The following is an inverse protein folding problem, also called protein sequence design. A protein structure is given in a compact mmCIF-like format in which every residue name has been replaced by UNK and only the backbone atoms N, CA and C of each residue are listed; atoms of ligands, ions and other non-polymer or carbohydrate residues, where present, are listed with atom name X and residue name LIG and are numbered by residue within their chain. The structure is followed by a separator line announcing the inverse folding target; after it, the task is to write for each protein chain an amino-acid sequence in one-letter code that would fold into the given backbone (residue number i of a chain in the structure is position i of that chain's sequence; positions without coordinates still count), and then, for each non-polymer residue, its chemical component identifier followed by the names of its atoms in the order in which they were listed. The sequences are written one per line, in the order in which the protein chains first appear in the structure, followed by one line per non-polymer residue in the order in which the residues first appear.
data_IF_744146736127
#
_entry.id   IF_744146736127
#
_cell.length_a   1.000
_cell.length_b   1.000
_cell.length_c   1.000
_cell.angle_alpha   90.00
_cell.angle_beta   90.00
_cell.angle_gamma   90.00
#
_symmetry.space_group_name_H-M   'P 1'
#
loop_
_entity.id
_entity.type
_entity.pdbx_description
1 polymer ?
2 polymer ?
3 water ?
#
loop_
_entity_poly.entity_id
_entity_poly.type
_entity_poly.pdbx_seq_one_letter_code
_entity_poly.pdbx_strand_id
2 'polydeoxyribonucleotide' '(DT)(DA)(DT)(DA)(DC)(DT)(DG)(DT)(DA)(DT)(DG)(DC)(DG)(DC)(DA)(DT)(DA)(DC)(DA)(DG)(DT)(DA)' ?
#
# COMPACT_ATOMS: atom_id res chain seq x y z
N UNK A 2 26.76 14.92 10.34
CA UNK A 2 28.17 14.73 9.89
C UNK A 2 28.17 13.95 8.58
N UNK A 3 28.36 14.65 7.47
CA UNK A 3 28.34 14.05 6.13
C UNK A 3 29.39 12.95 5.93
N UNK A 4 29.20 12.14 4.89
CA UNK A 4 30.07 10.99 4.62
C UNK A 4 31.14 11.31 3.60
N UNK A 5 32.34 10.75 3.81
CA UNK A 5 33.42 10.87 2.84
C UNK A 5 33.07 9.99 1.64
N UNK A 6 33.72 10.24 0.51
CA UNK A 6 33.44 9.52 -0.73
C UNK A 6 33.58 8.00 -0.59
N UNK A 7 34.68 7.57 0.01
CA UNK A 7 34.97 6.14 0.18
C UNK A 7 34.05 5.50 1.22
N UNK A 8 33.58 6.31 2.17
CA UNK A 8 32.62 5.87 3.17
C UNK A 8 31.20 5.82 2.59
N UNK A 9 30.93 6.67 1.60
CA UNK A 9 29.65 6.64 0.89
C UNK A 9 29.54 5.37 0.05
N UNK A 10 30.67 4.93 -0.52
CA UNK A 10 30.74 3.65 -1.22
C UNK A 10 30.40 2.50 -0.29
N UNK A 11 31.11 2.39 0.82
CA UNK A 11 30.93 1.30 1.78
C UNK A 11 29.46 1.17 2.19
N UNK A 12 28.84 2.30 2.54
CA UNK A 12 27.42 2.31 2.93
C UNK A 12 26.50 1.85 1.81
N UNK A 13 26.84 2.21 0.57
CA UNK A 13 26.09 1.74 -0.59
C UNK A 13 26.31 0.26 -0.89
N UNK A 14 27.48 -0.26 -0.52
CA UNK A 14 27.78 -1.68 -0.70
C UNK A 14 26.90 -2.57 0.18
N UNK A 15 26.77 -2.17 1.45
CA UNK A 15 25.90 -2.85 2.42
C UNK A 15 24.44 -2.80 1.94
N UNK A 16 23.97 -1.58 1.69
CA UNK A 16 22.62 -1.32 1.16
C UNK A 16 22.26 -2.30 0.04
N UNK A 17 23.26 -2.66 -0.77
CA UNK A 17 23.10 -3.58 -1.89
C UNK A 17 23.06 -5.03 -1.44
N UNK A 18 24.11 -5.45 -0.75
CA UNK A 18 24.28 -6.82 -0.24
C UNK A 18 23.05 -7.31 0.52
N UNK A 19 22.50 -6.45 1.37
CA UNK A 19 21.25 -6.72 2.09
C UNK A 19 20.12 -6.93 1.09
N UNK A 20 20.04 -6.08 0.09
CA UNK A 20 18.97 -6.15 -0.91
C UNK A 20 19.22 -7.20 -2.00
N UNK A 21 20.40 -7.80 -2.00
CA UNK A 21 20.76 -8.80 -3.02
C UNK A 21 20.87 -10.21 -2.43
N UNK A 22 21.16 -10.30 -1.14
CA UNK A 22 21.41 -11.60 -0.50
C UNK A 22 20.58 -11.80 0.78
N UNK A 23 19.74 -10.82 1.10
CA UNK A 23 18.83 -10.91 2.25
C UNK A 23 19.49 -10.73 3.60
N UNK A 24 20.79 -10.50 3.61
CA UNK A 24 21.56 -10.38 4.85
C UNK A 24 22.79 -9.47 4.73
N UNK A 25 23.14 -8.76 5.83
CA UNK A 25 24.31 -7.89 5.85
C UNK A 25 25.61 -8.64 5.52
N UNK A 26 26.62 -7.93 4.97
CA UNK A 26 27.89 -8.54 4.63
C UNK A 26 28.85 -8.65 5.80
N UNK A 27 29.84 -9.52 5.66
CA UNK A 27 30.91 -9.63 6.63
C UNK A 27 32.02 -8.65 6.25
N UNK A 28 33.00 -8.50 7.13
CA UNK A 28 34.14 -7.63 6.85
C UNK A 28 34.88 -8.11 5.61
N UNK A 29 35.14 -9.41 5.54
CA UNK A 29 35.85 -10.01 4.42
C UNK A 29 35.13 -9.79 3.10
N UNK A 30 33.80 -9.92 3.13
CA UNK A 30 32.95 -9.70 1.95
C UNK A 30 33.05 -8.26 1.46
N UNK A 31 33.08 -7.30 2.39
CA UNK A 31 33.25 -5.90 2.04
C UNK A 31 34.62 -5.68 1.38
N UNK A 32 35.65 -6.20 2.02
CA UNK A 32 37.02 -6.15 1.51
C UNK A 32 37.13 -6.76 0.11
N UNK A 33 36.52 -7.92 -0.07
CA UNK A 33 36.48 -8.60 -1.36
C UNK A 33 35.79 -7.75 -2.44
N UNK A 34 34.57 -7.32 -2.14
CA UNK A 34 33.74 -6.60 -3.11
C UNK A 34 34.31 -5.25 -3.52
N UNK A 35 34.98 -4.58 -2.59
CA UNK A 35 35.48 -3.23 -2.85
C UNK A 35 36.96 -3.17 -3.24
N UNK A 36 37.69 -4.27 -3.00
CA UNK A 36 39.07 -4.38 -3.43
C UNK A 36 40.12 -4.22 -2.35
N UNK A 37 39.70 -4.24 -1.09
CA UNK A 37 40.63 -4.19 0.03
C UNK A 37 41.33 -5.54 0.18
N UNK A 38 42.58 -5.51 0.66
CA UNK A 38 43.32 -6.73 0.91
C UNK A 38 43.27 -7.05 2.39
N UNK A 39 42.61 -6.18 3.15
CA UNK A 39 42.49 -6.33 4.59
C UNK A 39 41.08 -5.95 5.04
N UNK A 40 40.41 -6.87 5.75
CA UNK A 40 39.08 -6.63 6.29
C UNK A 40 39.03 -5.55 7.38
N UNK A 41 40.19 -5.23 7.97
CA UNK A 41 40.31 -4.15 8.95
C UNK A 41 39.92 -2.79 8.35
N UNK A 42 40.15 -2.65 7.04
CA UNK A 42 39.73 -1.48 6.28
C UNK A 42 38.21 -1.37 6.27
N UNK A 43 37.55 -2.52 6.10
CA UNK A 43 36.11 -2.59 6.21
C UNK A 43 35.70 -2.25 7.64
N UNK A 44 36.45 -2.77 8.61
CA UNK A 44 36.16 -2.56 10.02
C UNK A 44 36.12 -1.08 10.39
N UNK A 45 37.15 -0.34 9.97
CA UNK A 45 37.28 1.07 10.31
C UNK A 45 36.29 1.95 9.57
N UNK A 46 36.12 1.67 8.27
CA UNK A 46 35.12 2.36 7.47
C UNK A 46 33.74 2.16 8.09
N UNK A 47 33.54 1.00 8.72
CA UNK A 47 32.30 0.70 9.43
C UNK A 47 32.23 1.45 10.76
N UNK A 48 33.30 1.37 11.54
CA UNK A 48 33.37 2.08 12.81
C UNK A 48 33.09 3.56 12.60
N UNK A 49 33.55 4.08 11.46
CA UNK A 49 33.33 5.49 11.09
C UNK A 49 31.85 5.76 10.85
N UNK A 50 31.22 4.90 10.08
CA UNK A 50 29.79 5.00 9.82
C UNK A 50 28.99 4.90 11.12
N UNK A 51 29.49 4.07 12.05
CA UNK A 51 28.88 3.92 13.36
C UNK A 51 28.91 5.24 14.12
N UNK A 52 30.03 5.95 14.03
CA UNK A 52 30.17 7.27 14.63
C UNK A 52 29.24 8.29 13.99
N UNK A 53 29.24 8.31 12.65
CA UNK A 53 28.38 9.18 11.87
C UNK A 53 26.89 8.80 12.01
N UNK A 54 26.63 7.74 12.77
CA UNK A 54 25.28 7.34 13.15
C UNK A 54 24.36 6.93 12.02
N UNK A 55 24.92 6.34 10.97
CA UNK A 55 24.12 5.87 9.83
C UNK A 55 23.86 4.36 9.92
N UNK A 56 24.76 3.66 10.61
CA UNK A 56 24.61 2.25 10.89
C UNK A 56 24.78 1.96 12.38
N UNK A 57 24.50 0.72 12.76
CA UNK A 57 24.76 0.23 14.11
C UNK A 57 25.58 -1.06 14.00
N UNK A 58 26.61 -1.18 14.82
CA UNK A 58 27.40 -2.42 14.88
C UNK A 58 27.02 -3.23 16.12
N UNK A 59 26.56 -4.45 15.89
CA UNK A 59 26.24 -5.36 16.98
C UNK A 59 27.51 -6.11 17.34
N UNK A 60 27.93 -5.98 18.60
CA UNK A 60 29.13 -6.65 19.09
C UNK A 60 28.99 -8.16 19.03
N UNK A 61 30.05 -8.83 18.55
CA UNK A 61 30.09 -10.29 18.46
C UNK A 61 29.27 -10.87 17.32
N UNK A 62 28.11 -10.27 17.04
CA UNK A 62 27.21 -10.78 16.02
C UNK A 62 27.83 -10.66 14.64
N UNK A 63 28.00 -11.82 14.00
CA UNK A 63 28.49 -11.87 12.62
C UNK A 63 27.45 -11.24 11.70
N UNK A 64 27.91 -10.37 10.80
CA UNK A 64 27.03 -9.61 9.92
C UNK A 64 26.17 -8.65 10.72
N UNK A 65 26.65 -8.32 11.92
CA UNK A 65 25.95 -7.40 12.80
C UNK A 65 26.10 -5.95 12.39
N UNK A 66 25.65 -5.65 11.17
CA UNK A 66 25.56 -4.29 10.67
C UNK A 66 24.09 -3.96 10.45
N UNK A 67 23.55 -3.13 11.33
CA UNK A 67 22.16 -2.70 11.22
C UNK A 67 22.09 -1.27 10.65
N UNK A 68 21.25 -1.07 9.65
CA UNK A 68 21.06 0.25 9.04
C UNK A 68 20.19 1.15 9.90
N UNK A 69 20.45 2.45 9.82
CA UNK A 69 19.67 3.44 10.58
C UNK A 69 19.06 4.52 9.67
N UNK A 70 18.14 4.11 8.80
CA UNK A 70 17.51 5.04 7.85
C UNK A 70 16.24 5.66 8.43
N UNK A 75 5.96 6.71 3.28
CA UNK A 75 4.87 6.66 2.32
C UNK A 75 4.20 8.01 2.08
N UNK A 76 3.01 7.98 1.50
CA UNK A 76 2.26 9.20 1.16
C UNK A 76 1.63 9.88 2.39
N UNK A 77 1.47 11.22 2.33
CA UNK A 77 0.87 12.01 3.40
C UNK A 77 -0.52 12.62 3.10
N UNK A 78 -1.30 12.86 4.15
CA UNK A 78 -2.67 13.38 4.03
C UNK A 78 -2.74 14.85 4.41
N UNK A 79 -2.96 15.70 3.41
CA UNK A 79 -3.02 17.14 3.64
C UNK A 79 -4.25 17.58 4.43
N UNK A 80 -3.99 18.34 5.49
CA UNK A 80 -5.02 18.93 6.32
C UNK A 80 -5.76 20.02 5.59
N UNK A 81 -7.04 20.21 5.92
CA UNK A 81 -7.76 21.32 5.35
C UNK A 81 -6.90 22.46 5.86
N UNK A 82 -6.59 23.42 4.98
CA UNK A 82 -5.53 24.37 5.26
C UNK A 82 -5.92 25.82 5.52
N UNK A 83 -5.41 26.33 6.63
CA UNK A 83 -5.52 27.73 6.98
C UNK A 83 -4.76 28.54 5.93
N UNK A 84 -5.27 29.72 5.62
CA UNK A 84 -4.68 30.59 4.60
C UNK A 84 -3.28 31.04 5.03
N UNK A 85 -2.41 31.18 4.03
CA UNK A 85 -1.01 31.60 4.23
C UNK A 85 0.00 30.51 4.58
N UNK A 86 -0.45 29.26 4.66
CA UNK A 86 0.46 28.14 4.87
C UNK A 86 0.33 27.35 3.57
N UNK A 87 1.46 27.03 2.93
CA UNK A 87 1.41 26.53 1.54
C UNK A 87 0.80 25.17 1.16
N UNK A 88 1.61 24.29 0.57
CA UNK A 88 1.05 23.13 -0.16
C UNK A 88 0.29 21.92 0.44
N UNK A 89 0.70 21.28 1.54
CA UNK A 89 2.01 21.37 2.22
C UNK A 89 2.35 22.47 3.22
N UNK A 90 1.39 23.29 3.59
CA UNK A 90 1.61 24.13 4.75
C UNK A 90 1.79 23.01 5.77
N UNK A 91 2.81 23.14 6.63
CA UNK A 91 3.23 22.09 7.55
C UNK A 91 2.42 21.89 8.84
N UNK A 92 2.32 20.63 9.20
CA UNK A 92 1.61 20.20 10.38
C UNK A 92 0.11 20.11 10.03
N UNK A 93 -0.30 20.69 8.90
CA UNK A 93 -1.64 20.62 8.35
C UNK A 93 -1.95 19.22 7.90
N UNK A 94 -0.92 18.57 7.35
CA UNK A 94 -1.05 17.27 6.71
C UNK A 94 -1.80 16.22 7.56
N UNK A 95 -1.47 16.10 8.84
CA UNK A 95 -2.28 15.28 9.74
C UNK A 95 -1.95 13.78 9.81
N UNK A 96 -1.00 13.30 9.01
CA UNK A 96 -0.65 11.89 9.09
C UNK A 96 -0.24 11.29 7.77
N UNK A 97 0.45 10.15 7.83
CA UNK A 97 0.99 9.52 6.64
C UNK A 97 0.50 8.08 6.52
N UNK A 98 -0.14 7.78 5.38
CA UNK A 98 -0.55 6.42 5.07
C UNK A 98 0.41 5.83 4.04
N UNK A 99 1.11 4.76 4.45
CA UNK A 99 2.22 4.21 3.67
C UNK A 99 1.74 3.31 2.52
N UNK A 100 1.22 3.95 1.47
CA UNK A 100 0.67 3.25 0.31
C UNK A 100 1.75 2.90 -0.73
N UNK A 101 1.31 2.46 -1.91
CA UNK A 101 2.18 2.18 -3.04
C UNK A 101 2.15 3.36 -4.00
N UNK A 102 3.30 4.06 -4.16
CA UNK A 102 3.39 5.21 -5.07
C UNK A 102 3.31 4.84 -6.55
N UNK A 103 3.90 3.69 -6.91
CA UNK A 103 3.93 3.22 -8.30
C UNK A 103 2.61 2.56 -8.74
N UNK A 104 1.61 2.64 -7.87
CA UNK A 104 0.28 2.12 -8.15
C UNK A 104 -0.45 3.01 -9.16
N UNK A 105 -0.46 4.31 -8.88
CA UNK A 105 -1.11 5.32 -9.73
C UNK A 105 -0.15 5.77 -10.85
N UNK A 106 -0.68 6.51 -11.81
CA UNK A 106 0.09 6.94 -12.97
C UNK A 106 -0.37 8.31 -13.48
N UNK A 107 0.50 9.35 -13.39
CA UNK A 107 1.87 9.30 -12.89
C UNK A 107 1.95 9.10 -11.37
N UNK A 108 3.13 8.78 -10.87
CA UNK A 108 3.35 8.49 -9.45
C UNK A 108 2.79 9.57 -8.53
N UNK A 109 1.97 9.13 -7.57
CA UNK A 109 1.31 10.04 -6.63
C UNK A 109 2.30 10.53 -5.58
N UNK A 110 2.17 11.80 -5.22
CA UNK A 110 3.07 12.44 -4.28
C UNK A 110 2.44 12.60 -2.90
N UNK A 111 1.14 12.95 -2.88
CA UNK A 111 0.41 13.15 -1.63
C UNK A 111 -1.10 12.93 -1.77
N UNK A 112 -1.77 12.80 -0.63
CA UNK A 112 -3.22 12.67 -0.59
C UNK A 112 -3.87 13.94 -0.04
N UNK A 113 -4.92 14.40 -0.69
CA UNK A 113 -5.72 15.51 -0.19
C UNK A 113 -7.10 15.02 0.18
N UNK A 114 -7.56 15.38 1.37
CA UNK A 114 -8.91 15.03 1.79
C UNK A 114 -9.93 15.91 1.08
N UNK A 115 -10.68 15.31 0.15
CA UNK A 115 -11.69 16.00 -0.65
C UNK A 115 -12.79 16.57 0.25
N UNK A 116 -13.47 17.61 -0.22
CA UNK A 116 -14.52 18.26 0.54
C UNK A 116 -15.68 18.78 -0.32
N UNK A 117 -16.74 17.97 -0.44
CA UNK A 117 -17.95 18.39 -1.17
C UNK A 117 -18.41 17.42 -2.25
N UNK A 118 -19.62 17.67 -2.77
CA UNK A 118 -20.22 16.81 -3.79
C UNK A 118 -20.11 17.40 -5.21
N UNK A 119 -19.08 18.22 -5.42
CA UNK A 119 -18.88 18.91 -6.69
C UNK A 119 -18.37 17.97 -7.79
N UNK A 120 -17.60 16.96 -7.39
CA UNK A 120 -17.07 15.97 -8.34
C UNK A 120 -17.73 14.62 -8.12
N UNK A 121 -19.01 14.68 -7.75
CA UNK A 121 -19.82 13.51 -7.44
C UNK A 121 -19.95 12.55 -8.62
N UNK A 122 -20.32 13.09 -9.79
CA UNK A 122 -20.72 12.27 -10.94
C UNK A 122 -19.61 11.40 -11.52
N UNK A 123 -18.39 11.55 -11.01
CA UNK A 123 -17.27 10.72 -11.44
C UNK A 123 -16.70 9.88 -10.30
N UNK A 124 -17.45 9.81 -9.21
CA UNK A 124 -17.10 8.96 -8.08
C UNK A 124 -16.17 9.58 -7.06
N UNK A 125 -16.04 10.91 -7.10
CA UNK A 125 -15.31 11.65 -6.07
C UNK A 125 -16.31 12.18 -5.06
N UNK A 126 -16.30 11.60 -3.86
CA UNK A 126 -17.30 11.87 -2.83
C UNK A 126 -16.69 12.61 -1.65
N UNK A 127 -17.50 13.46 -1.03
CA UNK A 127 -17.10 14.22 0.15
C UNK A 127 -16.41 13.34 1.20
N UNK A 128 -15.10 13.47 1.32
CA UNK A 128 -14.36 12.72 2.31
C UNK A 128 -13.44 11.64 1.77
N UNK A 129 -13.42 11.51 0.45
CA UNK A 129 -12.45 10.63 -0.21
C UNK A 129 -11.05 11.21 -0.05
N UNK A 130 -10.07 10.33 0.14
CA UNK A 130 -8.69 10.76 0.12
C UNK A 130 -8.23 10.74 -1.34
N UNK A 131 -8.10 11.93 -1.92
CA UNK A 131 -7.63 12.06 -3.30
C UNK A 131 -6.12 11.88 -3.38
N UNK A 132 -5.67 11.07 -4.33
CA UNK A 132 -4.25 10.93 -4.62
C UNK A 132 -3.85 11.98 -5.64
N UNK A 133 -2.71 12.62 -5.40
CA UNK A 133 -2.28 13.75 -6.22
C UNK A 133 -0.80 13.65 -6.58
N UNK A 134 -0.48 13.99 -7.83
CA UNK A 134 0.88 14.09 -8.32
C UNK A 134 1.19 15.58 -8.53
N UNK A 135 2.08 16.11 -7.69
CA UNK A 135 2.42 17.53 -7.71
C UNK A 135 3.17 17.93 -8.98
N UNK A 136 2.53 18.79 -9.76
CA UNK A 136 3.07 19.29 -11.01
C UNK A 136 2.30 20.55 -11.39
N UNK A 137 2.86 21.35 -12.28
CA UNK A 137 2.19 22.58 -12.74
C UNK A 137 1.78 22.47 -14.21
N UNK A 138 2.29 21.45 -14.89
CA UNK A 138 1.91 21.16 -16.26
C UNK A 138 0.71 20.20 -16.28
N UNK A 139 -0.49 20.76 -16.12
CA UNK A 139 -1.72 19.99 -16.29
C UNK A 139 -2.51 20.53 -17.47
N UNK A 140 -2.74 19.66 -18.45
CA UNK A 140 -3.46 20.02 -19.66
C UNK A 140 -4.94 20.30 -19.38
N UNK A 141 -5.59 20.99 -20.30
CA UNK A 141 -7.03 21.20 -20.24
C UNK A 141 -7.79 19.88 -20.36
N UNK A 142 -8.92 19.80 -19.66
CA UNK A 142 -9.73 18.60 -19.68
C UNK A 142 -9.44 17.69 -18.50
N UNK A 143 -8.18 17.70 -18.06
CA UNK A 143 -7.74 16.90 -16.90
C UNK A 143 -8.29 17.45 -15.57
N UNK A 144 -8.17 16.65 -14.52
CA UNK A 144 -8.66 17.05 -13.20
C UNK A 144 -7.48 17.55 -12.36
N UNK A 145 -7.65 18.70 -11.72
CA UNK A 145 -6.54 19.39 -11.06
C UNK A 145 -6.90 19.82 -9.64
N UNK A 146 -5.87 19.92 -8.80
CA UNK A 146 -5.98 20.58 -7.51
C UNK A 146 -5.38 21.98 -7.66
N UNK A 147 -6.26 22.98 -7.65
CA UNK A 147 -5.85 24.37 -7.81
C UNK A 147 -6.07 25.14 -6.52
N UNK A 148 -5.61 26.39 -6.49
CA UNK A 148 -5.72 27.18 -5.29
C UNK A 148 -6.08 28.63 -5.57
N UNK A 149 -7.37 28.94 -5.47
CA UNK A 149 -7.87 30.30 -5.63
C UNK A 149 -7.77 31.03 -4.30
N UNK A 150 -6.86 32.00 -4.23
CA UNK A 150 -6.64 32.80 -3.01
C UNK A 150 -6.44 31.91 -1.79
N UNK A 151 -5.37 31.11 -1.82
CA UNK A 151 -5.01 30.19 -0.73
C UNK A 151 -6.09 29.16 -0.40
N UNK A 152 -7.07 29.02 -1.29
CA UNK A 152 -8.25 28.20 -1.04
C UNK A 152 -8.32 27.00 -1.97
N UNK A 153 -7.69 25.91 -1.54
CA UNK A 153 -7.58 24.68 -2.33
C UNK A 153 -8.93 24.22 -2.89
N UNK A 154 -9.04 24.20 -4.21
CA UNK A 154 -10.23 23.73 -4.91
C UNK A 154 -9.88 22.55 -5.81
N UNK A 155 -10.82 21.63 -6.00
CA UNK A 155 -10.63 20.50 -6.91
C UNK A 155 -11.73 20.48 -7.99
N UNK A 156 -11.31 20.45 -9.26
CA UNK A 156 -12.22 20.52 -10.41
C UNK A 156 -11.55 20.14 -11.73
N UNK A 157 -12.36 20.14 -12.79
CA UNK A 157 -11.89 19.85 -14.15
C UNK A 157 -11.39 21.15 -14.80
N UNK A 158 -10.12 21.16 -15.21
CA UNK A 158 -9.47 22.37 -15.72
C UNK A 158 -9.86 22.77 -17.13
N UNK A 159 -10.13 24.06 -17.31
CA UNK A 159 -10.37 24.66 -18.62
C UNK A 159 -9.83 26.09 -18.61
N UNK A 160 -8.56 26.23 -18.96
CA UNK A 160 -7.87 27.53 -18.93
C UNK A 160 -7.69 28.14 -20.32
N UNK A 161 -8.19 29.36 -20.48
CA UNK A 161 -8.07 30.09 -21.75
C UNK A 161 -7.22 31.34 -21.58
N UNK A 162 -5.94 31.13 -21.26
CA UNK A 162 -4.99 32.23 -21.09
C UNK A 162 -5.18 32.94 -19.77
N UNK A 163 -5.98 34.01 -19.78
CA UNK A 163 -6.22 34.84 -18.60
C UNK A 163 -7.50 34.52 -17.83
N UNK A 164 -8.50 33.99 -18.54
CA UNK A 164 -9.76 33.54 -17.95
C UNK A 164 -9.66 32.03 -17.74
N UNK A 165 -9.78 31.60 -16.49
CA UNK A 165 -9.64 30.17 -16.15
C UNK A 165 -10.90 29.63 -15.47
N UNK A 166 -11.50 28.61 -16.08
CA UNK A 166 -12.69 27.98 -15.55
C UNK A 166 -12.39 26.69 -14.82
N UNK A 167 -13.11 26.46 -13.73
CA UNK A 167 -13.00 25.23 -12.97
C UNK A 167 -14.33 24.49 -12.98
N UNK A 168 -14.36 23.41 -13.75
CA UNK A 168 -15.59 22.66 -14.05
C UNK A 168 -15.85 21.54 -13.05
N UNK A 169 -17.10 21.44 -12.56
CA UNK A 169 -17.45 20.40 -11.60
C UNK A 169 -18.25 19.26 -12.23
N UNK A 170 -17.98 18.03 -11.77
CA UNK A 170 -18.73 16.85 -12.22
C UNK A 170 -19.95 16.61 -11.34
N UNK A 171 -20.95 17.47 -11.55
CA UNK A 171 -22.20 17.51 -10.79
C UNK A 171 -23.13 18.49 -11.51
N UNK A 172 -24.43 18.26 -11.45
CA UNK A 172 -25.40 19.08 -12.18
C UNK A 172 -25.97 20.24 -11.37
N UNK A 173 -25.78 20.21 -10.06
CA UNK A 173 -26.29 21.26 -9.17
C UNK A 173 -25.25 22.35 -8.90
N UNK A 174 -23.99 22.04 -9.21
CA UNK A 174 -22.90 23.00 -9.12
C UNK A 174 -22.68 23.69 -10.44
N UNK A 175 -22.26 24.96 -10.37
CA UNK A 175 -21.92 25.75 -11.54
C UNK A 175 -20.39 25.77 -11.72
N UNK A 176 -19.91 26.13 -12.93
CA UNK A 176 -18.47 26.26 -13.13
C UNK A 176 -17.91 27.47 -12.38
N UNK A 177 -16.79 27.26 -11.69
CA UNK A 177 -16.13 28.34 -10.96
C UNK A 177 -15.21 29.09 -11.91
N UNK A 178 -15.48 30.39 -12.09
CA UNK A 178 -14.71 31.22 -13.03
C UNK A 178 -13.65 32.04 -12.28
N UNK A 179 -12.43 32.03 -12.79
CA UNK A 179 -11.31 32.77 -12.20
C UNK A 179 -10.69 33.68 -13.25
N UNK A 180 -10.23 34.86 -12.82
CA UNK A 180 -9.56 35.80 -13.69
C UNK A 180 -8.21 36.19 -13.08
N UNK A 181 -7.13 35.60 -13.60
CA UNK A 181 -5.79 35.78 -13.04
C UNK A 181 -5.37 37.25 -12.84
N UNK A 182 -6.01 38.14 -13.60
CA UNK A 182 -5.71 39.57 -13.52
C UNK A 182 -6.27 40.21 -12.24
N UNK A 183 -6.86 39.39 -11.36
CA UNK A 183 -7.42 39.87 -10.09
C UNK A 183 -7.64 38.77 -9.04
N UNK A 184 -6.96 37.64 -9.23
CA UNK A 184 -6.95 36.54 -8.27
C UNK A 184 -5.73 35.65 -8.46
N UNK A 185 -5.14 35.21 -7.35
CA UNK A 185 -4.00 34.30 -7.39
C UNK A 185 -4.49 32.90 -7.71
N UNK A 186 -3.62 32.12 -8.37
CA UNK A 186 -4.01 30.81 -8.87
C UNK A 186 -2.80 29.90 -8.99
N UNK A 187 -2.73 28.88 -8.13
CA UNK A 187 -1.64 27.91 -8.20
C UNK A 187 -2.16 26.54 -8.60
N UNK A 188 -1.60 26.00 -9.66
CA UNK A 188 -1.77 24.59 -9.99
C UNK A 188 -0.95 23.83 -8.96
N UNK A 189 -1.63 23.22 -7.99
CA UNK A 189 -0.95 22.48 -6.94
C UNK A 189 -0.47 21.14 -7.45
N UNK A 190 -1.30 20.49 -8.28
CA UNK A 190 -0.95 19.20 -8.86
C UNK A 190 -2.05 18.53 -9.65
N UNK A 191 -1.76 17.31 -10.10
CA UNK A 191 -2.69 16.53 -10.94
C UNK A 191 -3.38 15.41 -10.16
N UNK A 192 -4.70 15.31 -10.33
CA UNK A 192 -5.49 14.23 -9.72
C UNK A 192 -5.28 12.93 -10.49
N UNK A 193 -4.62 11.97 -9.85
CA UNK A 193 -4.26 10.71 -10.51
C UNK A 193 -5.07 9.49 -10.04
N UNK A 194 -5.92 9.68 -9.04
CA UNK A 194 -6.76 8.61 -8.52
C UNK A 194 -7.42 8.92 -7.18
N UNK A 195 -8.37 8.08 -6.79
CA UNK A 195 -9.14 8.28 -5.55
C UNK A 195 -8.99 7.09 -4.60
N UNK A 196 -8.99 7.39 -3.30
CA UNK A 196 -8.98 6.36 -2.24
C UNK A 196 -10.02 6.66 -1.16
N UNK A 197 -10.94 5.72 -0.97
CA UNK A 197 -11.98 5.86 0.05
C UNK A 197 -11.79 4.86 1.18
N UNK A 198 -11.90 5.33 2.42
CA UNK A 198 -11.71 4.47 3.60
C UNK A 198 -12.53 4.91 4.81
N UNK A 199 -13.63 5.60 4.56
CA UNK A 199 -14.50 6.08 5.63
C UNK A 199 -15.52 7.10 5.12
N UNK B 2 3.84 -31.42 1.53
CA UNK B 2 4.77 -30.27 1.78
C UNK B 2 4.15 -29.25 2.74
N UNK B 3 3.43 -29.75 3.74
CA UNK B 3 2.76 -28.91 4.72
C UNK B 3 3.63 -28.71 5.97
N UNK B 4 3.55 -27.52 6.56
CA UNK B 4 4.34 -27.21 7.75
C UNK B 4 3.68 -27.73 9.02
N UNK B 5 4.49 -28.33 9.89
CA UNK B 5 4.02 -28.83 11.18
C UNK B 5 3.72 -27.67 12.13
N UNK B 6 3.44 -27.98 13.39
CA UNK B 6 3.19 -26.96 14.39
C UNK B 6 4.49 -26.24 14.77
N UNK B 7 5.51 -27.04 15.07
CA UNK B 7 6.79 -26.51 15.53
C UNK B 7 7.59 -25.88 14.40
N UNK B 8 7.42 -26.40 13.19
CA UNK B 8 8.09 -25.88 12.01
C UNK B 8 7.50 -24.53 11.59
N UNK B 9 6.20 -24.36 11.84
CA UNK B 9 5.55 -23.08 11.61
C UNK B 9 6.14 -22.00 12.52
N UNK B 10 6.37 -22.37 13.79
CA UNK B 10 7.02 -21.48 14.75
C UNK B 10 8.37 -20.97 14.27
N UNK B 11 9.28 -21.91 13.99
CA UNK B 11 10.65 -21.61 13.52
C UNK B 11 10.63 -20.64 12.36
N UNK B 12 9.80 -20.93 11.35
CA UNK B 12 9.68 -20.08 10.16
C UNK B 12 9.09 -18.72 10.51
N UNK B 13 8.06 -18.69 11.35
CA UNK B 13 7.52 -17.42 11.85
C UNK B 13 8.59 -16.66 12.63
N UNK B 14 9.43 -17.40 13.35
CA UNK B 14 10.47 -16.83 14.18
C UNK B 14 11.55 -16.14 13.36
N UNK B 15 11.93 -16.77 12.25
CA UNK B 15 12.93 -16.21 11.33
C UNK B 15 12.45 -14.89 10.75
N UNK B 16 11.21 -14.90 10.24
CA UNK B 16 10.56 -13.71 9.69
C UNK B 16 10.65 -12.52 10.66
N UNK B 17 10.36 -12.79 11.93
CA UNK B 17 10.42 -11.76 12.98
C UNK B 17 11.83 -11.19 13.14
N UNK B 18 12.81 -12.08 13.33
CA UNK B 18 14.22 -11.70 13.54
C UNK B 18 14.79 -10.87 12.39
N UNK B 19 14.52 -11.29 11.17
CA UNK B 19 14.87 -10.53 9.97
C UNK B 19 14.15 -9.17 9.95
N UNK B 20 12.86 -9.18 10.28
CA UNK B 20 12.07 -7.94 10.34
C UNK B 20 12.43 -7.06 11.54
N UNK B 21 12.94 -7.66 12.61
CA UNK B 21 13.26 -6.93 13.84
C UNK B 21 14.70 -6.45 13.90
N UNK B 22 15.64 -7.32 13.56
CA UNK B 22 17.06 -7.03 13.70
C UNK B 22 17.76 -6.93 12.34
N UNK B 23 16.97 -6.88 11.27
CA UNK B 23 17.52 -6.72 9.91
C UNK B 23 18.37 -7.87 9.40
N UNK B 24 18.51 -8.93 10.18
CA UNK B 24 19.33 -10.08 9.81
C UNK B 24 18.77 -11.43 10.28
N UNK B 25 19.05 -12.51 9.52
CA UNK B 25 18.60 -13.85 9.86
C UNK B 25 19.25 -14.38 11.14
N UNK B 26 18.55 -15.27 11.86
CA UNK B 26 19.07 -15.80 13.11
C UNK B 26 20.01 -16.99 12.95
N UNK B 27 20.91 -17.15 13.92
CA UNK B 27 21.79 -18.29 13.97
C UNK B 27 21.01 -19.44 14.63
N UNK B 28 21.47 -20.67 14.43
CA UNK B 28 20.85 -21.84 15.08
C UNK B 28 20.71 -21.62 16.57
N UNK B 29 21.82 -21.23 17.22
CA UNK B 29 21.85 -20.99 18.66
C UNK B 29 20.87 -19.92 19.10
N UNK B 30 20.57 -18.98 18.20
CA UNK B 30 19.59 -17.92 18.48
C UNK B 30 18.17 -18.47 18.43
N UNK B 31 17.94 -19.43 17.52
CA UNK B 31 16.63 -20.07 17.38
C UNK B 31 16.34 -20.93 18.61
N UNK B 32 17.33 -21.73 19.00
CA UNK B 32 17.24 -22.57 20.19
C UNK B 32 16.95 -21.72 21.42
N UNK B 33 17.91 -20.85 21.77
CA UNK B 33 17.76 -19.83 22.81
C UNK B 33 16.32 -19.32 22.87
N UNK B 34 15.85 -18.81 21.73
CA UNK B 34 14.56 -18.16 21.60
C UNK B 34 13.39 -19.10 21.91
N UNK B 35 13.40 -20.28 21.30
CA UNK B 35 12.30 -21.23 21.43
C UNK B 35 12.37 -22.08 22.70
N UNK B 36 13.58 -22.35 23.18
CA UNK B 36 13.76 -23.05 24.43
C UNK B 36 14.56 -24.33 24.35
N UNK B 37 15.01 -24.70 23.15
CA UNK B 37 15.81 -25.90 22.95
C UNK B 37 17.12 -25.78 23.71
N UNK B 38 17.67 -26.93 24.09
CA UNK B 38 18.95 -26.95 24.79
C UNK B 38 20.04 -27.38 23.82
N UNK B 39 19.64 -27.63 22.59
CA UNK B 39 20.56 -28.07 21.56
C UNK B 39 20.34 -27.27 20.27
N UNK B 40 21.41 -26.65 19.74
CA UNK B 40 21.33 -25.97 18.45
C UNK B 40 20.97 -26.92 17.29
N UNK B 41 21.24 -28.21 17.47
CA UNK B 41 20.90 -29.23 16.48
C UNK B 41 19.38 -29.36 16.25
N UNK B 42 18.60 -29.04 17.29
CA UNK B 42 17.14 -28.99 17.18
C UNK B 42 16.73 -27.93 16.15
N UNK B 43 17.41 -26.79 16.16
CA UNK B 43 17.19 -25.76 15.16
C UNK B 43 17.62 -26.26 13.79
N UNK B 44 18.80 -26.88 13.73
CA UNK B 44 19.39 -27.38 12.49
C UNK B 44 18.39 -28.21 11.70
N UNK B 45 17.83 -29.23 12.34
CA UNK B 45 16.92 -30.13 11.68
C UNK B 45 15.55 -29.52 11.43
N UNK B 46 15.13 -28.63 12.32
CA UNK B 46 13.91 -27.86 12.08
C UNK B 46 14.10 -26.98 10.84
N UNK B 47 15.33 -26.57 10.58
CA UNK B 47 15.64 -25.79 9.38
C UNK B 47 15.78 -26.67 8.14
N UNK B 48 16.55 -27.75 8.27
CA UNK B 48 16.77 -28.68 7.17
C UNK B 48 15.47 -29.16 6.54
N UNK B 49 14.47 -29.39 7.38
CA UNK B 49 13.14 -29.79 6.94
C UNK B 49 12.47 -28.67 6.15
N UNK B 50 12.54 -27.45 6.67
CA UNK B 50 11.96 -26.28 6.01
C UNK B 50 12.55 -26.08 4.62
N UNK B 51 13.83 -26.42 4.47
CA UNK B 51 14.53 -26.34 3.20
C UNK B 51 13.99 -27.36 2.18
N UNK B 52 13.66 -28.54 2.68
CA UNK B 52 13.14 -29.63 1.84
C UNK B 52 11.69 -29.38 1.47
N UNK B 53 10.92 -28.83 2.41
CA UNK B 53 9.54 -28.42 2.12
C UNK B 53 9.52 -27.09 1.35
N UNK B 54 10.73 -26.63 0.97
CA UNK B 54 10.91 -25.55 0.01
C UNK B 54 10.45 -24.17 0.43
N UNK B 55 10.46 -23.89 1.73
CA UNK B 55 10.07 -22.57 2.23
C UNK B 55 11.27 -21.66 2.50
N UNK B 56 12.43 -22.26 2.74
CA UNK B 56 13.66 -21.51 2.94
C UNK B 56 14.83 -22.07 2.12
N UNK B 57 15.89 -21.26 2.00
CA UNK B 57 17.12 -21.65 1.33
C UNK B 57 18.26 -21.54 2.33
N UNK B 58 18.98 -22.64 2.53
CA UNK B 58 20.13 -22.65 3.42
C UNK B 58 21.42 -22.51 2.61
N UNK B 59 22.16 -21.44 2.91
CA UNK B 59 23.45 -21.16 2.26
C UNK B 59 24.57 -21.85 3.02
N UNK B 60 25.29 -22.72 2.33
CA UNK B 60 26.38 -23.50 2.93
C UNK B 60 27.49 -22.59 3.46
N UNK B 61 27.81 -22.75 4.74
CA UNK B 61 28.94 -22.04 5.37
C UNK B 61 28.62 -20.65 5.89
N UNK B 62 27.83 -19.90 5.13
CA UNK B 62 27.46 -18.53 5.49
C UNK B 62 26.66 -18.51 6.79
N UNK B 63 27.26 -17.89 7.81
CA UNK B 63 26.58 -17.68 9.09
C UNK B 63 25.35 -16.82 8.86
N UNK B 64 24.24 -17.19 9.49
CA UNK B 64 22.93 -16.56 9.27
C UNK B 64 22.48 -16.77 7.83
N UNK B 65 22.96 -17.85 7.21
CA UNK B 65 22.65 -18.17 5.83
C UNK B 65 21.28 -18.78 5.65
N UNK B 66 20.27 -18.08 6.15
CA UNK B 66 18.88 -18.47 5.96
C UNK B 66 18.21 -17.43 5.09
N UNK B 67 17.85 -17.83 3.89
CA UNK B 67 17.10 -16.96 2.98
C UNK B 67 15.69 -17.51 2.85
N UNK B 68 14.70 -16.67 3.15
CA UNK B 68 13.31 -17.05 2.98
C UNK B 68 13.00 -17.14 1.48
N UNK B 69 11.96 -17.90 1.11
CA UNK B 69 11.60 -18.03 -0.29
C UNK B 69 10.14 -17.67 -0.56
N UNK B 70 9.23 -18.46 0.01
CA UNK B 70 7.78 -18.36 -0.24
C UNK B 70 7.34 -16.93 -0.56
N UNK B 71 7.39 -16.07 0.46
CA UNK B 71 7.14 -14.62 0.34
C UNK B 71 6.23 -14.22 -0.82
N UNK B 75 1.58 -7.44 0.37
CA UNK B 75 0.64 -6.42 -0.08
C UNK B 75 -0.59 -7.01 -0.74
N UNK B 76 -1.75 -6.49 -0.38
CA UNK B 76 -3.07 -6.98 -0.83
C UNK B 76 -3.15 -7.23 -2.35
N UNK B 77 -3.64 -8.42 -2.75
CA UNK B 77 -3.82 -8.70 -4.17
C UNK B 77 -5.27 -8.53 -4.66
N UNK B 78 -5.39 -8.24 -5.96
CA UNK B 78 -6.68 -8.16 -6.64
C UNK B 78 -6.97 -9.46 -7.39
N UNK B 79 -8.24 -9.88 -7.40
CA UNK B 79 -8.65 -11.11 -8.09
C UNK B 79 -8.83 -10.94 -9.61
N UNK B 80 -9.37 -9.78 -9.99
CA UNK B 80 -9.70 -9.49 -11.38
C UNK B 80 -11.13 -9.89 -11.70
N UNK B 81 -11.29 -10.91 -12.55
CA UNK B 81 -12.60 -11.43 -12.92
C UNK B 81 -12.73 -12.93 -12.69
N UNK B 82 -13.95 -13.35 -12.38
CA UNK B 82 -14.26 -14.70 -11.91
C UNK B 82 -15.21 -15.41 -12.89
N UNK B 89 -14.76 -15.89 -3.99
CA UNK B 89 -14.36 -14.60 -4.55
C UNK B 89 -12.87 -14.56 -4.83
N UNK B 90 -12.16 -15.60 -4.39
CA UNK B 90 -10.72 -15.69 -4.59
C UNK B 90 -10.38 -16.81 -5.56
N UNK B 91 -9.57 -16.48 -6.56
CA UNK B 91 -9.15 -17.45 -7.57
C UNK B 91 -7.64 -17.66 -7.54
N UNK B 92 -7.24 -18.93 -7.46
CA UNK B 92 -5.82 -19.27 -7.45
C UNK B 92 -5.24 -19.25 -8.86
N UNK B 93 -4.27 -18.36 -9.09
CA UNK B 93 -3.80 -17.44 -8.06
C UNK B 93 -3.70 -16.02 -8.65
N UNK B 94 -4.68 -15.68 -9.50
CA UNK B 94 -4.72 -14.38 -10.17
C UNK B 94 -5.27 -13.27 -9.25
N UNK B 95 -5.00 -11.99 -9.51
CA UNK B 95 -4.32 -11.50 -10.72
C UNK B 95 -3.08 -10.65 -10.42
N UNK B 96 -3.29 -9.45 -9.90
CA UNK B 96 -2.22 -8.50 -9.61
C UNK B 96 -1.74 -8.53 -8.17
N UNK B 97 -0.72 -7.73 -7.87
CA UNK B 97 -0.10 -7.68 -6.54
C UNK B 97 0.29 -6.24 -6.21
N UNK B 98 -0.40 -5.65 -5.25
CA UNK B 98 -0.21 -4.23 -4.92
C UNK B 98 0.05 -3.97 -3.45
N UNK B 99 1.19 -3.35 -3.15
CA UNK B 99 1.61 -3.10 -1.77
C UNK B 99 0.86 -1.91 -1.14
N UNK B 100 -0.36 -2.17 -0.70
CA UNK B 100 -1.19 -1.17 -0.05
C UNK B 100 -1.19 -1.42 1.46
N UNK B 101 -1.57 -0.39 2.23
CA UNK B 101 -1.76 -0.54 3.66
C UNK B 101 -3.08 -1.25 3.92
N UNK B 102 -3.04 -2.45 4.55
CA UNK B 102 -4.29 -3.14 4.90
C UNK B 102 -5.00 -2.44 6.06
N UNK B 103 -4.22 -1.96 7.03
CA UNK B 103 -4.73 -1.24 8.19
C UNK B 103 -5.00 0.24 7.88
N UNK B 104 -5.71 0.47 6.78
CA UNK B 104 -6.09 1.80 6.33
C UNK B 104 -7.62 1.86 6.35
N UNK B 105 -8.24 0.71 6.10
CA UNK B 105 -9.69 0.56 6.12
C UNK B 105 -10.16 0.00 7.46
N UNK B 106 -11.44 0.20 7.76
CA UNK B 106 -12.06 -0.33 8.97
C UNK B 106 -13.28 -1.19 8.63
N UNK B 107 -13.19 -2.51 8.89
CA UNK B 107 -11.99 -3.21 9.37
C UNK B 107 -11.04 -3.61 8.24
N UNK B 108 -9.84 -4.07 8.62
CA UNK B 108 -8.76 -4.39 7.67
C UNK B 108 -9.22 -5.14 6.42
N UNK B 109 -8.72 -4.70 5.28
CA UNK B 109 -9.00 -5.35 4.00
C UNK B 109 -8.16 -6.62 3.83
N UNK B 110 -8.68 -7.58 3.06
CA UNK B 110 -7.97 -8.82 2.78
C UNK B 110 -7.59 -8.94 1.31
N UNK B 111 -8.43 -8.36 0.44
CA UNK B 111 -8.22 -8.43 -1.01
C UNK B 111 -8.89 -7.27 -1.74
N UNK B 112 -8.66 -7.21 -3.05
CA UNK B 112 -9.28 -6.22 -3.92
C UNK B 112 -10.08 -6.88 -5.03
N UNK B 113 -11.24 -6.31 -5.35
CA UNK B 113 -12.08 -6.81 -6.42
C UNK B 113 -12.33 -5.70 -7.43
N UNK B 114 -12.14 -6.01 -8.70
CA UNK B 114 -12.32 -5.04 -9.77
C UNK B 114 -13.80 -4.92 -10.09
N UNK B 115 -14.41 -3.82 -9.62
CA UNK B 115 -15.83 -3.55 -9.82
C UNK B 115 -16.18 -3.51 -11.31
N UNK B 116 -17.40 -3.91 -11.62
CA UNK B 116 -17.87 -3.97 -13.00
C UNK B 116 -19.31 -3.47 -13.16
N UNK B 117 -19.46 -2.31 -13.79
CA UNK B 117 -20.77 -1.70 -14.02
C UNK B 117 -21.08 -0.53 -13.11
N UNK B 118 -22.17 0.17 -13.41
CA UNK B 118 -22.55 1.38 -12.69
C UNK B 118 -23.70 1.17 -11.69
N UNK B 119 -23.77 -0.01 -11.08
CA UNK B 119 -24.84 -0.33 -10.14
C UNK B 119 -24.72 0.43 -8.82
N UNK B 120 -23.48 0.67 -8.39
CA UNK B 120 -23.24 1.40 -7.14
C UNK B 120 -22.61 2.77 -7.43
N UNK B 121 -23.11 3.41 -8.48
CA UNK B 121 -22.66 4.71 -8.94
C UNK B 121 -22.85 5.78 -7.88
N UNK B 122 -24.07 5.90 -7.37
CA UNK B 122 -24.48 7.02 -6.51
C UNK B 122 -23.76 7.13 -5.17
N UNK B 123 -22.91 6.15 -4.86
CA UNK B 123 -22.06 6.23 -3.67
C UNK B 123 -20.56 6.18 -4.03
N UNK B 124 -20.26 6.55 -5.27
CA UNK B 124 -18.87 6.67 -5.72
C UNK B 124 -18.21 5.34 -6.02
N UNK B 125 -19.01 4.35 -6.43
CA UNK B 125 -18.46 3.11 -6.92
C UNK B 125 -18.73 2.99 -8.42
N UNK B 126 -17.67 3.22 -9.18
CA UNK B 126 -17.72 3.34 -10.63
C UNK B 126 -17.16 2.09 -11.29
N UNK B 127 -17.59 1.84 -12.53
CA UNK B 127 -17.05 0.76 -13.35
C UNK B 127 -15.54 0.89 -13.46
N UNK B 128 -14.82 -0.09 -12.93
CA UNK B 128 -13.37 -0.11 -13.03
C UNK B 128 -12.61 0.21 -11.75
N UNK B 129 -13.33 0.57 -10.69
CA UNK B 129 -12.73 0.80 -9.38
C UNK B 129 -12.14 -0.49 -8.83
N UNK B 130 -11.18 -0.36 -7.93
CA UNK B 130 -10.67 -1.49 -7.19
C UNK B 130 -11.32 -1.45 -5.80
N UNK B 131 -12.08 -2.51 -5.49
CA UNK B 131 -12.87 -2.56 -4.25
C UNK B 131 -12.11 -3.22 -3.10
N UNK B 132 -12.10 -2.54 -1.95
CA UNK B 132 -11.50 -3.08 -0.74
C UNK B 132 -12.53 -3.92 0.04
N UNK B 133 -12.21 -5.20 0.24
CA UNK B 133 -13.16 -6.13 0.84
C UNK B 133 -12.55 -6.94 2.00
N UNK B 134 -13.37 -7.18 3.02
CA UNK B 134 -13.00 -7.96 4.19
C UNK B 134 -13.57 -9.36 4.03
N UNK B 135 -12.71 -10.38 4.07
CA UNK B 135 -13.15 -11.77 3.90
C UNK B 135 -13.84 -12.32 5.15
N UNK B 136 -15.13 -12.02 5.26
CA UNK B 136 -15.97 -12.51 6.36
C UNK B 136 -17.34 -12.92 5.83
N UNK B 137 -18.11 -13.62 6.66
CA UNK B 137 -19.44 -14.06 6.25
C UNK B 137 -20.54 -13.46 7.13
N UNK B 138 -20.17 -13.01 8.33
CA UNK B 138 -21.10 -12.28 9.20
C UNK B 138 -21.21 -10.84 8.76
N UNK B 139 -22.26 -10.57 7.98
CA UNK B 139 -22.61 -9.22 7.56
C UNK B 139 -24.05 -8.97 7.97
N UNK B 140 -24.38 -7.71 8.24
CA UNK B 140 -25.72 -7.37 8.70
C UNK B 140 -26.46 -6.59 7.62
N UNK B 141 -27.75 -6.37 7.86
CA UNK B 141 -28.60 -5.64 6.91
C UNK B 141 -28.18 -4.19 6.74
N UNK B 142 -28.32 -3.69 5.51
CA UNK B 142 -27.96 -2.32 5.19
C UNK B 142 -26.50 -2.12 4.81
N UNK B 143 -25.67 -3.13 5.08
CA UNK B 143 -24.26 -3.10 4.72
C UNK B 143 -24.03 -3.23 3.22
N UNK B 144 -22.80 -2.99 2.79
CA UNK B 144 -22.42 -3.20 1.40
C UNK B 144 -21.51 -4.42 1.32
N UNK B 145 -21.85 -5.34 0.41
CA UNK B 145 -21.31 -6.68 0.44
C UNK B 145 -20.96 -7.22 -0.96
N UNK B 146 -20.06 -8.21 -0.99
CA UNK B 146 -19.75 -8.97 -2.19
C UNK B 146 -20.35 -10.37 -2.05
N UNK B 147 -21.38 -10.64 -2.85
CA UNK B 147 -22.07 -11.93 -2.84
C UNK B 147 -21.80 -12.69 -4.15
N UNK B 148 -22.08 -13.98 -4.14
CA UNK B 148 -21.85 -14.83 -5.32
C UNK B 148 -23.06 -15.68 -5.65
N UNK B 149 -23.95 -15.13 -6.49
CA UNK B 149 -25.17 -15.82 -6.92
C UNK B 149 -24.85 -16.81 -8.06
N UNK B 150 -24.82 -18.10 -7.73
CA UNK B 150 -24.52 -19.17 -8.69
C UNK B 150 -23.20 -18.96 -9.42
N UNK B 151 -22.10 -18.98 -8.66
CA UNK B 151 -20.74 -18.74 -9.18
C UNK B 151 -20.54 -17.35 -9.79
N UNK B 152 -21.53 -16.48 -9.64
CA UNK B 152 -21.48 -15.14 -10.26
C UNK B 152 -21.33 -14.05 -9.21
N UNK B 153 -20.10 -13.56 -9.06
CA UNK B 153 -19.73 -12.54 -8.09
C UNK B 153 -20.44 -11.21 -8.37
N UNK B 154 -21.07 -10.66 -7.33
CA UNK B 154 -21.84 -9.42 -7.42
C UNK B 154 -21.55 -8.55 -6.18
N UNK B 155 -21.66 -7.24 -6.35
CA UNK B 155 -21.45 -6.28 -5.26
C UNK B 155 -22.66 -5.33 -5.11
N UNK B 156 -23.28 -5.35 -3.93
CA UNK B 156 -24.49 -4.56 -3.67
C UNK B 156 -24.79 -4.36 -2.20
N UNK B 157 -25.87 -3.65 -1.90
CA UNK B 157 -26.32 -3.38 -0.55
C UNK B 157 -27.24 -4.51 -0.06
N UNK B 158 -26.84 -5.17 1.03
CA UNK B 158 -27.56 -6.34 1.56
C UNK B 158 -28.84 -5.97 2.30
N UNK B 159 -29.84 -6.85 2.22
CA UNK B 159 -31.08 -6.73 2.97
C UNK B 159 -31.82 -8.07 3.01
N UNK B 160 -31.45 -8.92 3.97
CA UNK B 160 -32.04 -10.25 4.09
C UNK B 160 -33.28 -10.32 4.98
N UNK B 161 -34.20 -11.22 4.62
CA UNK B 161 -35.41 -11.51 5.40
C UNK B 161 -35.69 -13.01 5.41
N UNK B 162 -34.95 -13.72 6.26
CA UNK B 162 -35.05 -15.17 6.37
C UNK B 162 -34.53 -15.88 5.14
N UNK B 163 -35.44 -16.25 4.24
CA UNK B 163 -35.12 -16.92 2.99
C UNK B 163 -35.00 -15.95 1.82
N UNK B 164 -35.73 -14.84 1.92
CA UNK B 164 -35.72 -13.79 0.90
C UNK B 164 -34.57 -12.83 1.17
N UNK B 165 -33.57 -12.86 0.28
CA UNK B 165 -32.43 -11.96 0.36
C UNK B 165 -32.52 -10.92 -0.76
N UNK B 166 -32.54 -9.65 -0.37
CA UNK B 166 -32.63 -8.56 -1.34
C UNK B 166 -31.31 -7.81 -1.44
N UNK B 167 -30.76 -7.73 -2.65
CA UNK B 167 -29.54 -6.98 -2.91
C UNK B 167 -29.87 -5.71 -3.70
N UNK B 168 -29.72 -4.57 -3.04
CA UNK B 168 -30.11 -3.30 -3.62
C UNK B 168 -28.93 -2.59 -4.29
N UNK B 169 -29.15 -1.96 -5.45
CA UNK B 169 -28.12 -1.16 -6.09
C UNK B 169 -28.20 0.32 -5.69
N UNK B 170 -27.06 1.01 -5.71
CA UNK B 170 -27.04 2.45 -5.46
C UNK B 170 -27.01 3.22 -6.78
N UNK B 171 -28.20 3.33 -7.37
CA UNK B 171 -28.42 3.86 -8.72
C UNK B 171 -29.90 3.70 -9.02
N UNK B 172 -30.50 4.71 -9.67
CA UNK B 172 -31.95 4.70 -9.92
C UNK B 172 -32.37 3.98 -11.20
N UNK B 173 -31.39 3.64 -12.05
CA UNK B 173 -31.65 2.93 -13.29
C UNK B 173 -31.53 1.42 -13.11
N UNK B 174 -31.08 1.02 -11.94
CA UNK B 174 -30.95 -0.39 -11.59
C UNK B 174 -32.00 -0.77 -10.57
N UNK B 175 -32.53 -1.99 -10.71
CA UNK B 175 -33.55 -2.52 -9.81
C UNK B 175 -32.94 -3.54 -8.83
N UNK B 176 -33.60 -3.78 -7.68
CA UNK B 176 -33.10 -4.73 -6.68
C UNK B 176 -33.00 -6.14 -7.24
N UNK B 177 -31.90 -6.83 -6.93
CA UNK B 177 -31.72 -8.22 -7.31
C UNK B 177 -32.17 -9.11 -6.15
N UNK B 178 -33.35 -9.70 -6.29
CA UNK B 178 -33.96 -10.54 -5.25
C UNK B 178 -33.51 -11.99 -5.41
N UNK B 179 -33.14 -12.61 -4.28
CA UNK B 179 -32.67 -14.00 -4.28
C UNK B 179 -33.45 -14.84 -3.24
N UNK B 180 -33.64 -16.11 -3.57
CA UNK B 180 -34.26 -17.07 -2.67
C UNK B 180 -33.34 -18.29 -2.59
N UNK B 181 -32.65 -18.45 -1.46
CA UNK B 181 -31.64 -19.51 -1.29
C UNK B 181 -32.18 -20.92 -1.55
N UNK B 182 -33.50 -21.06 -1.48
CA UNK B 182 -34.18 -22.35 -1.63
C UNK B 182 -34.06 -22.93 -3.03
N UNK B 183 -33.70 -22.09 -4.00
CA UNK B 183 -33.53 -22.52 -5.39
C UNK B 183 -32.35 -21.82 -6.08
N UNK B 184 -31.48 -21.22 -5.28
CA UNK B 184 -30.26 -20.55 -5.76
C UNK B 184 -29.14 -20.67 -4.73
N UNK B 185 -27.94 -21.00 -5.18
CA UNK B 185 -26.76 -20.99 -4.31
C UNK B 185 -26.31 -19.56 -4.09
N UNK B 186 -25.76 -19.29 -2.90
CA UNK B 186 -25.53 -17.94 -2.43
C UNK B 186 -24.50 -17.96 -1.32
N UNK B 187 -23.33 -17.40 -1.60
CA UNK B 187 -22.25 -17.33 -0.61
C UNK B 187 -21.83 -15.88 -0.44
N UNK B 188 -21.66 -15.46 0.81
CA UNK B 188 -21.09 -14.15 1.11
C UNK B 188 -19.57 -14.27 0.98
N UNK B 189 -19.00 -13.47 0.08
CA UNK B 189 -17.57 -13.47 -0.16
C UNK B 189 -16.85 -12.57 0.83
N UNK B 190 -17.47 -11.43 1.15
CA UNK B 190 -16.92 -10.53 2.15
C UNK B 190 -17.62 -9.19 2.25
N UNK B 191 -17.06 -8.31 3.10
CA UNK B 191 -17.62 -6.99 3.35
C UNK B 191 -16.83 -5.90 2.63
N UNK B 192 -17.54 -5.03 1.92
CA UNK B 192 -16.92 -3.86 1.29
C UNK B 192 -16.59 -2.79 2.34
N UNK B 193 -15.31 -2.46 2.45
CA UNK B 193 -14.83 -1.51 3.47
C UNK B 193 -14.34 -0.18 2.89
N UNK B 194 -13.85 -0.21 1.65
CA UNK B 194 -13.35 0.97 0.96
C UNK B 194 -13.19 0.78 -0.54
N UNK B 195 -12.75 1.84 -1.21
CA UNK B 195 -12.57 1.84 -2.67
C UNK B 195 -11.23 2.50 -3.04
N UNK B 196 -10.60 1.99 -4.10
CA UNK B 196 -9.37 2.57 -4.65
C UNK B 196 -9.49 2.73 -6.17
N UNK B 197 -9.41 3.96 -6.65
CA UNK B 197 -9.50 4.25 -8.09
C UNK B 197 -8.15 4.70 -8.62
N UNK B 198 -7.74 4.13 -9.76
CA UNK B 198 -6.46 4.51 -10.37
C UNK B 198 -6.45 4.66 -11.88
N UNK B 199 -7.53 5.24 -12.42
CA UNK B 199 -7.56 5.59 -13.84
C UNK B 199 -6.44 6.57 -14.15
N UNK B 200 -5.84 6.46 -15.33
CA UNK B 200 -4.87 7.46 -15.78
C UNK B 200 -5.53 8.44 -16.75
N UNK B 201 -6.82 8.70 -16.53
CA UNK B 201 -7.65 9.45 -17.48
C UNK B 201 -7.17 10.88 -17.69
N UNK B 202 -7.55 11.43 -18.84
CA UNK B 202 -7.12 12.76 -19.26
C UNK B 202 -8.27 13.74 -19.10
#
# INVERSE_FOLDING_TARGET
MKALTARQQEVFDLIRDHISQTGMPPTRAEIAQRLGFRSPNAAEEHLKALARKGVIEIVSGASRGIRLLQEEEEGLPLVGRVAAGEPLLAQQHIEGHYQVDPSLFKPNADFLLRVSGMSMKDIGIMDGDLLAVHKTQDVRNGQVVVARIDDEVTVARLKKQGNKVELLPENSEFKPIVVDLRQQSFTIEGLAVGVIRNGDWL
MKALTARQQEVFDLIRDHISQTGMPPTRAEIAQRLGFRSPNAAEEHLKALARKGVIEIVSGASRGIRLLQEEEEGLPLVGRVAAGEPLLAQQHIEGHYQVDPSLFKPNADFLLRVSGMSMKDIGIMDGDLLAVHKTQDVRNGQVVVARIDDEVTVARLKKQGNKVELLPENSEFKPIVVDLRQQSFTIEGLAVGVIRNGDWL
#
